data_IF_653870667456
#
_entry.id   IF_653870667456
#
_cell.length_a   1.000
_cell.length_b   1.000
_cell.length_c   1.000
_cell.angle_alpha   90.00
_cell.angle_beta   90.00
_cell.angle_gamma   90.00
#
_symmetry.space_group_name_H-M   'P 1'
#
loop_
_entity.id
_entity.type
_entity.pdbx_description
1 polymer ?
#
# COMPACT_ATOMS: atom_id res chain seq x y z
N UNK A 1 46.05 -34.70 -0.31
CA UNK A 1 45.89 -33.57 0.53
C UNK A 1 45.96 -32.46 -1.33
N UNK A 2 44.29 -32.24 -1.58
CA UNK A 2 44.43 -30.55 -2.09
C UNK A 2 42.45 -30.59 -2.08
N UNK A 3 42.06 -29.54 -1.02
CA UNK A 3 41.59 -28.88 -0.86
C UNK A 3 40.18 -29.30 -1.98
N UNK A 4 38.93 -29.46 -1.23
CA UNK A 4 37.38 -29.15 -1.30
C UNK A 4 36.80 -27.79 -1.63
N UNK A 5 36.36 -27.06 -2.73
CA UNK A 5 35.28 -26.28 -2.39
C UNK A 5 34.57 -26.40 -2.71
N UNK A 6 33.50 -26.77 -2.50
CA UNK A 6 32.20 -26.96 -3.48
C UNK A 6 31.96 -25.62 -3.90
N UNK A 7 31.56 -24.74 -5.22
CA UNK A 7 30.82 -24.31 -5.40
C UNK A 7 29.09 -24.22 -5.42
N UNK A 8 28.41 -23.47 -4.15
CA UNK A 8 27.39 -23.50 -3.60
C UNK A 8 26.53 -22.33 -4.69
N UNK A 9 26.24 -23.05 -5.96
CA UNK A 9 25.02 -22.47 -6.98
C UNK A 9 23.85 -21.89 -6.02
N UNK A 10 24.13 -20.47 -5.37
CA UNK A 10 23.19 -19.53 -5.06
C UNK A 10 22.16 -19.77 -6.13
N UNK A 11 20.99 -20.48 -5.30
CA UNK A 11 19.96 -20.28 -6.31
C UNK A 11 19.00 -18.89 -6.37
N UNK A 12 19.40 -18.46 -7.77
CA UNK A 12 18.85 -17.34 -8.13
C UNK A 12 17.11 -17.60 -8.30
N UNK A 13 16.93 -17.48 -6.83
CA UNK A 13 14.96 -17.34 -7.10
C UNK A 13 14.97 -15.99 -7.82
N UNK A 14 15.21 -15.74 -8.79
CA UNK A 14 13.99 -14.85 -10.03
C UNK A 14 12.84 -15.22 -9.66
N UNK A 15 11.90 -14.62 -9.09
CA UNK A 15 10.55 -14.60 -8.94
C UNK A 15 9.94 -14.67 -10.25
N UNK A 16 9.41 -15.24 -10.58
CA UNK A 16 9.32 -15.67 -12.01
C UNK A 16 7.87 -15.07 -12.07
N UNK A 17 7.76 -13.15 -11.64
CA UNK A 17 6.37 -12.35 -11.90
C UNK A 17 7.11 -11.43 -13.03
N UNK A 18 6.91 -11.85 -14.39
CA UNK A 18 7.82 -10.39 -14.68
C UNK A 18 6.60 -9.53 -15.07
N UNK A 19 7.05 -8.29 -14.27
CA UNK A 19 6.26 -6.45 -14.51
C UNK A 19 5.32 -6.94 -14.42
N UNK A 20 4.41 -7.31 -13.19
CA UNK A 20 3.09 -6.33 -12.67
C UNK A 20 3.30 -5.38 -11.99
N UNK A 21 4.16 -5.35 -11.31
CA UNK A 21 5.02 -4.07 -10.55
C UNK A 21 4.80 -2.79 -11.54
N UNK A 22 5.89 -2.31 -12.40
CA UNK A 22 5.62 -1.09 -13.21
C UNK A 22 4.63 -0.81 -13.83
N UNK A 23 3.73 -1.79 -14.79
CA UNK A 23 1.96 -1.74 -15.16
C UNK A 23 1.30 -1.18 -13.52
N UNK A 24 1.78 -1.64 -12.68
CA UNK A 24 0.54 -1.16 -11.12
C UNK A 24 1.21 0.41 -11.06
N UNK A 25 2.52 0.47 -10.73
CA UNK A 25 3.02 1.97 -10.70
C UNK A 25 2.61 2.70 -11.73
N UNK A 26 2.22 2.71 -13.02
CA UNK A 26 1.99 3.66 -13.99
C UNK A 26 0.37 3.66 -13.85
N UNK A 27 -0.32 2.61 -13.25
CA UNK A 27 -1.70 3.01 -12.93
C UNK A 27 -1.38 4.21 -12.29
N UNK A 28 -1.33 3.85 -11.08
CA UNK A 28 -1.46 4.51 -9.62
C UNK A 28 -1.09 5.59 -9.83
N UNK A 29 0.27 6.41 -10.51
CA UNK A 29 0.45 7.22 -10.54
C UNK A 29 0.11 8.73 -11.67
N UNK A 30 -0.97 7.86 -12.44
CA UNK A 30 -1.89 8.39 -13.25
C UNK A 30 -3.16 9.84 -12.45
N UNK A 31 -2.65 10.93 -12.71
CA UNK A 31 -3.38 12.20 -12.22
C UNK A 31 -3.48 12.65 -11.52
N UNK A 32 -4.04 13.37 -10.54
CA UNK A 32 -3.71 14.53 -9.82
C UNK A 32 -3.78 14.06 -7.94
N UNK A 33 -3.15 14.44 -7.38
CA UNK A 33 -3.67 14.43 -6.01
C UNK A 33 -4.80 15.07 -5.54
N UNK A 34 -5.66 14.67 -4.44
CA UNK A 34 -6.19 15.35 -3.81
C UNK A 34 -6.60 16.52 -3.45
N UNK A 35 -6.74 17.71 -3.47
CA UNK A 35 -6.94 18.45 -2.63
C UNK A 35 -7.73 18.27 -1.26
N UNK A 36 -7.73 19.40 -0.70
CA UNK A 36 -8.14 19.15 1.01
C UNK A 36 -9.55 18.92 0.76
N UNK A 37 -10.40 20.47 0.19
CA UNK A 37 -12.00 20.00 -0.35
C UNK A 37 -12.21 18.98 -1.19
N UNK A 38 -11.81 18.15 -2.14
CA UNK A 38 -11.94 16.89 -2.54
C UNK A 38 -12.42 15.67 -1.95
N UNK A 39 -10.76 15.99 -1.05
CA UNK A 39 -10.41 14.87 0.51
C UNK A 39 -11.68 15.09 0.90
N UNK A 40 -12.08 16.42 2.08
CA UNK A 40 -12.98 16.04 2.54
C UNK A 40 -14.99 15.57 1.83
N UNK A 41 -15.13 16.18 0.61
CA UNK A 41 -16.29 15.91 0.14
C UNK A 41 -16.21 14.33 0.08
N UNK A 42 -15.20 13.94 -0.92
CA UNK A 42 -14.77 12.38 -1.39
C UNK A 42 -15.25 11.39 -0.05
N UNK A 43 -14.68 11.97 1.62
CA UNK A 43 -14.38 11.44 2.77
C UNK A 43 -15.84 11.07 3.01
N UNK A 44 -17.00 12.55 2.92
CA UNK A 44 -18.24 12.38 3.81
C UNK A 44 -18.59 11.21 3.21
N UNK A 45 -18.67 11.95 1.53
CA UNK A 45 -19.80 10.60 0.97
C UNK A 45 -19.36 9.57 1.02
N UNK A 46 -18.36 8.84 1.65
CA UNK A 46 -18.15 7.51 1.50
C UNK A 46 -18.57 7.33 2.94
N UNK A 47 -18.49 7.90 4.02
CA UNK A 47 -19.24 7.83 4.87
C UNK A 47 -20.75 7.95 5.26
N UNK A 48 -20.93 8.35 4.36
CA UNK A 48 -22.91 8.48 3.85
C UNK A 48 -23.13 7.17 3.29
N UNK A 49 -21.95 6.09 2.73
CA UNK A 49 -22.92 4.42 2.05
C UNK A 49 -22.20 5.13 0.39
N UNK A 50 -21.79 6.02 -0.08
CA UNK A 50 -21.08 5.90 -1.54
C UNK A 50 -20.03 4.84 -2.15
N UNK A 51 -20.10 3.96 -2.25
CA UNK A 51 -19.30 3.16 -2.69
C UNK A 51 -18.04 3.77 -3.69
N UNK A 52 -19.09 4.38 -4.64
CA UNK A 52 -17.89 4.98 -5.39
C UNK A 52 -17.01 6.05 -5.16
N UNK A 53 -17.67 6.50 -4.21
CA UNK A 53 -16.59 7.68 -3.21
C UNK A 53 -15.18 6.59 -2.44
N UNK A 54 -15.85 6.02 -2.03
CA UNK A 54 -14.90 4.93 -1.55
C UNK A 54 -14.11 4.47 -2.08
N UNK A 55 -14.34 3.71 -2.84
CA UNK A 55 -13.38 3.56 -4.14
C UNK A 55 -12.52 4.76 -4.80
N UNK A 56 -12.92 5.71 -5.05
CA UNK A 56 -12.15 7.10 -5.32
C UNK A 56 -11.06 7.05 -4.22
N UNK A 57 -11.46 7.63 -3.46
CA UNK A 57 -10.33 7.49 -1.72
C UNK A 57 -9.26 6.89 -1.90
N UNK A 58 -9.84 4.95 -1.89
CA UNK A 58 -8.59 4.49 -2.07
C UNK A 58 -7.91 4.77 -3.21
N UNK A 59 -8.41 4.65 -4.72
CA UNK A 59 -7.43 4.64 -5.46
C UNK A 59 -6.74 5.81 -5.42
N UNK A 60 -7.26 7.12 -4.59
CA UNK A 60 -6.21 8.36 -4.46
C UNK A 60 -4.78 8.28 -3.68
N UNK A 61 -5.42 7.07 -3.20
CA UNK A 61 -4.37 6.70 -1.97
C UNK A 61 -3.46 5.48 -1.62
N UNK A 62 -3.55 5.15 -2.76
CA UNK A 62 -2.63 3.51 -3.28
C UNK A 62 -0.83 4.15 -3.12
N UNK A 63 -0.25 5.57 -3.84
CA UNK A 63 1.00 5.96 -3.36
C UNK A 63 1.18 6.17 -2.12
N UNK A 64 0.35 6.29 -1.09
CA UNK A 64 0.77 6.18 0.18
C UNK A 64 0.95 4.87 0.76
N UNK A 65 -0.30 3.75 0.00
CA UNK A 65 0.17 2.98 0.31
C UNK A 65 1.76 2.44 0.03
N UNK A 66 2.59 1.96 -0.70
CA UNK A 66 3.57 2.16 -2.01
C UNK A 66 4.33 2.81 -0.55
N UNK A 67 4.25 3.85 -0.83
CA UNK A 67 5.40 4.38 0.25
C UNK A 67 5.62 4.40 1.91
N UNK A 68 4.72 3.89 2.77
CA UNK A 68 4.95 3.07 3.96
C UNK A 68 5.10 1.68 3.25
N UNK A 69 4.75 0.92 2.45
CA UNK A 69 5.09 -0.57 2.01
C UNK A 69 6.76 -0.78 2.13
N UNK A 70 7.17 0.41 1.32
CA UNK A 70 8.78 0.37 0.94
C UNK A 70 9.50 0.25 2.28
N UNK A 71 9.17 1.04 3.28
CA UNK A 71 9.90 0.69 4.75
C UNK A 71 10.32 -0.66 5.06
N UNK A 72 9.25 -1.76 4.95
CA UNK A 72 9.24 -3.17 5.22
C UNK A 72 9.80 -3.87 4.35
N UNK A 73 10.20 -3.58 3.74
CA UNK A 73 11.11 -4.35 2.30
C UNK A 73 12.44 -5.28 2.89
N UNK A 74 12.21 -6.72 2.84
CA UNK A 74 13.56 -7.30 3.33
C UNK A 74 13.45 -7.88 4.69
N UNK A 75 11.77 -7.92 4.71
CA UNK A 75 11.30 -8.07 6.47
C UNK A 75 10.95 -9.88 5.98
N UNK A 76 11.46 -10.62 5.35
CA UNK A 76 10.67 -11.62 4.91
C UNK A 76 9.29 -12.47 3.86
N UNK A 77 9.03 -11.12 3.30
CA UNK A 77 7.61 -10.92 2.68
C UNK A 77 8.25 -10.59 1.19
N UNK A 78 8.00 -10.28 0.25
CA UNK A 78 7.59 -10.02 -1.09
C UNK A 78 6.95 -8.48 -0.99
N UNK A 79 7.37 -7.99 -1.84
CA UNK A 79 7.22 -6.64 -1.60
C UNK A 79 5.42 -6.33 -2.34
N UNK A 80 5.36 -7.06 -3.42
CA UNK A 80 3.52 -7.41 -3.57
C UNK A 80 2.67 -7.36 -2.64
N UNK A 81 3.19 -8.54 -1.89
CA UNK A 81 2.26 -8.63 -0.34
C UNK A 81 2.26 -8.28 0.08
N UNK A 82 3.81 -6.90 0.24
CA UNK A 82 3.22 -6.13 1.42
C UNK A 82 2.20 -4.64 1.01
N UNK A 83 2.33 -4.58 -0.20
CA UNK A 83 1.60 -3.65 -0.74
C UNK A 83 0.00 -3.98 -0.45
N UNK A 84 -0.54 -5.49 -1.02
CA UNK A 84 -1.73 -5.96 -1.21
C UNK A 84 -1.77 -5.87 0.50
N UNK A 85 -1.23 -6.47 1.34
CA UNK A 85 -1.41 -5.90 3.19
C UNK A 85 -2.19 -4.31 3.53
N UNK A 86 -1.29 -3.81 3.12
CA UNK A 86 -0.90 -2.06 3.51
C UNK A 86 -2.64 -1.72 2.57
N UNK A 87 -2.85 -2.18 1.52
CA UNK A 87 -4.36 -2.38 0.33
C UNK A 87 -5.76 -2.50 1.18
N UNK A 88 -5.62 -3.27 2.36
CA UNK A 88 -6.28 -4.14 2.93
C UNK A 88 -6.41 -2.53 4.41
N UNK A 89 -5.00 -2.62 5.08
CA UNK A 89 -4.94 -1.53 5.67
C UNK A 89 -5.42 -0.23 5.27
N UNK A 90 -5.66 0.32 4.21
CA UNK A 90 -6.23 1.72 3.29
C UNK A 90 -7.65 1.16 3.66
N UNK A 91 -8.14 0.23 3.40
CA UNK A 91 -9.52 0.07 3.04
C UNK A 91 -10.16 0.12 4.41
N UNK A 92 -9.69 -0.53 5.55
CA UNK A 92 -9.69 -0.31 6.77
C UNK A 92 -9.87 1.04 7.43
N UNK A 93 -9.29 2.04 6.84
CA UNK A 93 -8.82 3.82 7.00
C UNK A 93 -10.04 4.32 6.76
N UNK A 94 -10.61 3.81 5.32
CA UNK A 94 -11.80 4.12 4.21
C UNK A 94 -12.99 4.18 5.44
N UNK A 95 -13.09 2.99 6.24
CA UNK A 95 -14.28 2.53 6.56
C UNK A 95 -14.63 3.33 7.65
N UNK A 96 -13.20 3.19 8.61
CA UNK A 96 -13.48 4.52 9.83
C UNK A 96 -12.63 5.70 9.99
N UNK A 97 -12.86 6.17 8.97
CA UNK A 97 -12.20 7.92 8.67
C UNK A 97 -13.45 8.91 9.04
N UNK A 98 -13.60 9.56 9.83
CA UNK A 98 -14.59 10.67 10.37
C UNK A 98 -13.68 11.91 9.86
N UNK A 99 -14.21 12.51 8.57
CA UNK A 99 -13.65 13.74 8.28
C UNK A 99 -14.40 14.91 9.20
N UNK A 100 -15.12 14.98 10.32
CA UNK A 100 -15.17 15.81 11.18
C UNK A 100 -14.25 16.09 12.00
N UNK A 101 -13.46 15.34 12.34
CA UNK A 101 -12.22 15.48 13.24
C UNK A 101 -11.38 16.54 12.93
N UNK A 102 -10.98 17.16 11.29
CA UNK A 102 -9.97 18.07 10.81
C UNK A 102 -8.43 17.82 10.76
N UNK A 103 -8.32 16.16 10.81
CA UNK A 103 -7.15 15.62 10.25
C UNK A 103 -7.29 15.45 8.73
N UNK A 104 -6.24 15.55 8.07
CA UNK A 104 -5.66 14.72 6.58
C UNK A 104 -6.14 12.98 7.07
N UNK A 105 -6.76 12.98 5.65
CA UNK A 105 -7.19 11.14 5.74
C UNK A 105 -5.35 10.60 5.49
N UNK A 106 -4.77 11.14 4.90
CA UNK A 106 -3.19 10.30 4.53
C UNK A 106 -2.99 10.50 6.00
N UNK A 107 -3.00 11.29 6.93
CA UNK A 107 -2.39 11.02 8.86
C UNK A 107 -2.94 9.81 9.05
N UNK A 108 -4.03 10.02 9.05
CA UNK A 108 -5.31 8.70 9.95
C UNK A 108 -4.33 6.95 8.78
N UNK A 109 -5.12 7.54 7.56
CA UNK A 109 -4.59 5.89 6.69
C UNK A 109 -3.64 5.88 7.18
N UNK A 110 -2.04 6.14 7.19
CA UNK A 110 -0.54 5.76 7.39
C UNK A 110 -0.79 4.98 8.55
N UNK A 111 -1.25 5.03 9.56
CA UNK A 111 -1.45 4.11 11.17
C UNK A 111 -1.81 2.85 10.41
N UNK A 112 -3.10 2.90 9.85
CA UNK A 112 -3.77 1.32 9.10
C UNK A 112 -2.96 1.17 8.52
N UNK A 113 -2.21 1.28 7.62
CA UNK A 113 -1.81 1.05 6.45
C UNK A 113 -0.44 0.40 7.24
N UNK A 114 0.38 0.96 8.24
CA UNK A 114 1.41 0.69 9.15
C UNK A 114 0.94 -0.60 9.65
N UNK A 115 -0.05 -1.03 10.43
CA UNK A 115 -0.26 -1.57 11.32
C UNK A 115 -0.37 -3.36 10.39
N UNK A 116 -1.16 -2.57 9.49
CA UNK A 116 -1.28 -4.08 8.39
C UNK A 116 0.29 -4.27 7.74
N UNK A 117 0.73 -3.79 7.51
CA UNK A 117 2.01 -4.47 6.81
C UNK A 117 2.76 -4.49 8.02
N UNK A 118 3.23 -4.46 9.26
CA UNK A 118 3.80 -4.60 9.94
C UNK A 118 3.20 -5.86 11.16
N UNK A 119 1.55 -5.99 10.97
CA UNK A 119 1.08 -7.46 11.62
C UNK A 119 1.78 -8.63 10.32
N UNK A 120 1.74 -8.52 8.75
CA UNK A 120 1.96 -9.23 7.71
C UNK A 120 3.45 -9.58 8.18
N UNK A 121 4.25 -9.30 8.74
CA UNK A 121 6.12 -9.76 8.60
C UNK A 121 6.43 -9.41 10.07
N UNK A 122 5.10 -9.79 10.96
CA UNK A 122 5.58 -10.26 12.52
C UNK A 122 5.54 -11.57 12.87
#
# INVERSE_FOLDING_TARGET
MAVTETRGRRTERTSETPDLIPGYFARIDKGNLLTHREEISLSKAAEAGDDRARKRLVEKNLRLVVSVAKRYRGMGLPFEDLIQEGNVGLMRAVEKFDPDRGWRFSTYATWWIRQAVQRAVA
#
